data_IF_811817499404
#
_entry.id   IF_811817499404
#
_cell.length_a   1.000
_cell.length_b   1.000
_cell.length_c   1.000
_cell.angle_alpha   90.00
_cell.angle_beta   90.00
_cell.angle_gamma   90.00
#
_symmetry.space_group_name_H-M   'P 1'
#
loop_
_entity.id
_entity.type
_entity.pdbx_description
1 polymer ?
#
# COMPACT_ATOMS: atom_id res chain seq x y z
N UNK A 1 18.96 -6.88 -25.28
CA UNK A 1 18.38 -5.81 -23.95
C UNK A 1 18.47 -5.83 -22.88
N UNK A 2 19.32 -5.03 -22.22
CA UNK A 2 19.55 -5.07 -20.59
C UNK A 2 18.21 -5.15 -19.75
N UNK A 3 17.76 -6.35 -18.69
CA UNK A 3 16.69 -5.75 -18.03
C UNK A 3 16.96 -5.42 -16.95
N UNK A 4 18.49 -5.02 -16.28
CA UNK A 4 18.65 -3.85 -15.08
C UNK A 4 18.53 -2.72 -15.35
N UNK A 5 18.23 -2.06 -16.53
CA UNK A 5 17.57 -0.62 -16.33
C UNK A 5 16.00 -0.40 -16.44
N UNK A 6 15.63 -1.48 -16.39
CA UNK A 6 13.77 -1.23 -15.98
C UNK A 6 13.55 -1.44 -14.27
N UNK A 7 14.52 -1.98 -13.49
CA UNK A 7 14.83 -1.80 -12.70
C UNK A 7 15.15 -0.33 -11.87
N UNK A 8 15.71 0.46 -12.14
CA UNK A 8 16.12 1.62 -12.13
C UNK A 8 14.93 2.83 -11.99
N UNK A 9 13.96 2.42 -12.74
CA UNK A 9 12.96 3.57 -13.10
C UNK A 9 11.30 3.01 -11.97
N UNK A 10 12.08 1.45 -11.11
CA UNK A 10 10.99 0.71 -10.52
C UNK A 10 11.24 1.49 -9.12
N UNK A 11 12.19 2.27 -8.55
CA UNK A 11 12.87 2.60 -7.21
C UNK A 11 12.39 3.30 -7.17
N UNK A 12 11.60 4.47 -7.86
CA UNK A 12 10.92 5.63 -7.06
C UNK A 12 9.39 6.14 -6.95
N UNK A 13 8.73 5.24 -7.83
CA UNK A 13 7.46 4.79 -7.29
C UNK A 13 7.15 3.97 -6.28
N UNK A 14 8.41 2.80 -5.51
CA UNK A 14 8.31 2.64 -4.32
C UNK A 14 8.88 3.40 -2.90
N UNK A 15 9.18 4.49 -3.23
CA UNK A 15 9.67 6.06 -2.26
C UNK A 15 8.73 6.50 -2.16
N UNK A 16 7.54 6.60 -3.08
CA UNK A 16 6.39 7.14 -2.35
C UNK A 16 5.76 6.99 -0.99
N UNK A 17 5.58 7.76 0.20
CA UNK A 17 5.17 7.36 1.42
C UNK A 17 3.65 6.61 0.97
N UNK A 18 2.94 5.65 2.18
CA UNK A 18 1.48 5.00 1.88
C UNK A 18 0.73 5.86 2.23
N UNK A 19 0.87 7.68 2.92
CA UNK A 19 0.31 8.46 2.89
C UNK A 19 0.08 9.61 1.55
N UNK A 20 0.93 9.71 0.59
CA UNK A 20 0.96 10.34 -0.17
C UNK A 20 0.26 9.28 -1.33
N UNK A 21 0.56 7.72 -1.23
CA UNK A 21 -0.61 7.23 -2.55
C UNK A 21 -1.74 6.88 -1.96
N UNK A 22 -2.16 7.00 -1.23
CA UNK A 22 -3.56 7.76 -0.89
C UNK A 22 -4.24 8.77 -0.90
N UNK A 23 -3.81 10.03 -0.72
CA UNK A 23 -4.13 11.19 -0.87
C UNK A 23 -3.97 11.37 -3.06
N UNK A 24 -3.06 10.62 -3.72
CA UNK A 24 -2.98 10.90 -5.29
C UNK A 24 -4.01 9.98 -5.49
N UNK A 25 -4.79 8.35 -4.71
CA UNK A 25 -6.04 7.89 -5.10
C UNK A 25 -7.17 8.54 -4.77
N UNK A 26 -7.30 9.40 -3.65
CA UNK A 26 -7.88 10.13 -3.57
C UNK A 26 -8.83 11.20 -4.31
N UNK A 27 -7.59 12.25 -4.78
CA UNK A 27 -7.47 13.49 -5.51
C UNK A 27 -7.92 12.76 -6.81
N UNK A 28 -7.51 11.32 -7.19
CA UNK A 28 -7.66 10.69 -8.59
C UNK A 28 -9.55 10.62 -8.47
N UNK A 29 -10.20 10.47 -7.38
CA UNK A 29 -11.40 9.75 -7.47
C UNK A 29 -11.99 11.13 -6.97
N UNK A 30 -11.87 12.45 -6.77
CA UNK A 30 -12.01 13.44 -7.14
C UNK A 30 -12.47 14.04 -8.64
N UNK A 31 -11.82 13.58 -9.12
CA UNK A 31 -11.38 13.80 -10.42
C UNK A 31 -12.48 13.02 -11.16
N UNK A 32 -12.87 12.02 -10.77
CA UNK A 32 -14.07 10.88 -11.42
C UNK A 32 -14.92 11.43 -11.37
N UNK A 33 -15.29 12.12 -9.64
CA UNK A 33 -16.76 12.64 -9.11
C UNK A 33 -17.05 13.96 -10.19
N UNK A 34 -15.98 14.80 -10.12
CA UNK A 34 -15.93 15.62 -10.78
C UNK A 34 -16.75 15.42 -11.95
N UNK A 35 -16.13 14.78 -13.33
CA UNK A 35 -16.56 14.02 -14.88
C UNK A 35 -18.11 13.99 -13.99
N UNK A 36 -18.24 12.89 -13.59
CA UNK A 36 -19.60 12.31 -13.59
C UNK A 36 -20.61 13.27 -13.15
N UNK A 37 -20.51 14.41 -12.01
CA UNK A 37 -21.13 15.42 -11.65
C UNK A 37 -21.73 16.31 -12.47
N UNK A 38 -20.39 16.76 -13.36
CA UNK A 38 -20.57 17.77 -14.68
C UNK A 38 -21.29 17.47 -15.69
N UNK A 39 -21.20 16.37 -16.50
CA UNK A 39 -21.53 15.75 -17.54
C UNK A 39 -22.21 14.43 -17.49
N UNK A 40 -22.81 13.99 -16.36
CA UNK A 40 -23.35 12.58 -16.15
C UNK A 40 -24.58 12.43 -15.15
N UNK A 41 -25.06 14.18 -14.56
CA UNK A 41 -25.51 13.86 -13.64
C UNK A 41 -25.49 13.44 -12.16
N UNK A 42 -24.10 13.40 -11.83
CA UNK A 42 -24.08 12.31 -10.64
C UNK A 42 -23.72 11.04 -10.89
N UNK A 43 -24.09 10.50 -12.50
CA UNK A 43 -24.51 8.81 -12.11
C UNK A 43 -22.78 8.70 -13.40
N UNK A 44 -22.51 7.24 -13.44
CA UNK A 44 -21.59 6.98 -14.08
C UNK A 44 -21.73 7.29 -15.64
N UNK A 45 -20.27 7.28 -15.79
CA UNK A 45 -19.76 7.72 -17.46
C UNK A 45 -20.26 6.59 -18.51
N UNK A 46 -21.55 6.94 -18.91
CA UNK A 46 -22.27 5.90 -19.64
C UNK A 46 -23.05 6.65 -20.72
N UNK A 47 -23.88 6.01 -22.14
CA UNK A 47 -24.32 6.38 -23.20
C UNK A 47 -25.76 6.78 -22.69
N UNK A 48 -26.34 5.87 -21.56
CA UNK A 48 -27.66 6.20 -21.12
C UNK A 48 -28.25 7.22 -19.80
N UNK A 49 -26.42 7.97 -19.69
CA UNK A 49 -26.77 8.67 -18.57
C UNK A 49 -26.48 9.96 -19.37
N UNK A 50 -25.81 10.69 -20.44
CA UNK A 50 -25.65 11.24 -21.59
C UNK A 50 -26.44 11.34 -22.46
N UNK A 51 -26.51 12.81 -22.77
CA UNK A 51 -27.07 12.83 -24.28
C UNK A 51 -25.89 13.70 -25.26
N UNK A 52 -24.44 12.76 -25.13
CA UNK A 52 -23.56 12.55 -26.22
C UNK A 52 -23.44 11.52 -27.41
N UNK A 53 -22.36 12.04 -28.57
CA UNK A 53 -22.20 11.30 -29.18
C UNK A 53 -21.48 10.30 -29.02
N UNK A 54 -20.86 9.17 -29.66
CA UNK A 54 -20.34 7.92 -29.22
C UNK A 54 -18.37 7.98 -28.78
N UNK A 55 -18.29 9.05 -29.79
CA UNK A 55 -16.51 10.08 -29.55
C UNK A 55 -16.20 10.26 -28.22
N UNK A 56 -17.79 11.13 -27.99
CA UNK A 56 -17.35 11.96 -26.30
C UNK A 56 -17.72 10.90 -25.40
N UNK A 57 -18.66 9.84 -25.58
CA UNK A 57 -18.55 9.04 -24.71
C UNK A 57 -17.62 8.47 -24.59
N UNK A 58 -16.51 7.97 -25.48
CA UNK A 58 -15.46 7.11 -25.20
C UNK A 58 -14.16 7.27 -25.16
N UNK A 59 -14.01 9.13 -24.95
CA UNK A 59 -13.39 10.42 -24.84
C UNK A 59 -13.57 9.99 -23.01
N UNK A 60 -14.85 10.38 -22.17
CA UNK A 60 -15.01 10.37 -21.08
C UNK A 60 -14.51 9.08 -20.04
N UNK A 61 -14.64 8.10 -21.22
CA UNK A 61 -14.41 6.40 -20.22
C UNK A 61 -12.97 6.32 -20.29
N UNK A 62 -12.64 6.65 -21.29
CA UNK A 62 -10.72 6.71 -21.13
C UNK A 62 -10.12 6.98 -20.37
N UNK A 63 -10.91 8.67 -20.24
CA UNK A 63 -10.38 9.58 -18.96
C UNK A 63 -10.83 8.92 -17.61
N UNK A 64 -11.84 8.76 -17.24
CA UNK A 64 -11.82 8.04 -16.30
C UNK A 64 -11.10 6.13 -16.12
N UNK A 65 -10.98 5.96 -16.64
CA UNK A 65 -10.20 4.69 -16.88
C UNK A 65 -8.66 5.38 -16.56
N UNK A 66 -8.26 6.21 -17.13
CA UNK A 66 -6.99 6.79 -16.43
C UNK A 66 -6.90 6.96 -14.95
N UNK A 67 -7.74 7.74 -14.77
CA UNK A 67 -7.77 7.74 -12.98
C UNK A 67 -8.49 6.53 -12.30
N UNK A 68 -9.04 6.21 -12.44
CA UNK A 68 -8.98 4.19 -11.93
C UNK A 68 -7.73 3.69 -11.92
N UNK A 69 -7.16 3.51 -12.85
CA UNK A 69 -6.19 3.15 -12.94
C UNK A 69 -5.08 3.64 -11.79
N UNK A 70 -4.60 4.95 -11.33
CA UNK A 70 -4.08 5.85 -10.36
C UNK A 70 -4.67 5.34 -9.05
N UNK A 71 -5.86 5.12 -8.93
CA UNK A 71 -6.55 5.05 -7.89
C UNK A 71 -6.15 3.25 -7.28
N UNK A 72 -5.66 2.27 -8.02
CA UNK A 72 -5.66 1.31 -8.19
C UNK A 72 -4.06 1.35 -7.55
N UNK A 73 -3.19 1.74 -7.95
CA UNK A 73 -1.92 1.95 -8.31
C UNK A 73 -1.41 2.61 -7.22
N UNK A 74 -2.34 3.60 -6.57
CA UNK A 74 -2.06 4.37 -4.93
C UNK A 74 -2.34 3.19 -4.09
N UNK A 75 -3.52 2.44 -4.96
CA UNK A 75 -4.35 1.66 -3.37
C UNK A 75 -3.32 0.63 -2.95
N UNK A 76 -2.40 0.28 -4.30
CA UNK A 76 -1.65 -1.23 -4.36
C UNK A 76 -0.17 -0.77 -3.33
N UNK A 77 0.14 0.59 -3.63
CA UNK A 77 1.13 0.99 -2.54
C UNK A 77 0.77 1.10 -0.99
N UNK A 78 -0.25 1.49 -1.22
CA UNK A 78 -0.48 1.95 0.89
C UNK A 78 -0.60 0.47 0.92
N UNK A 79 -1.37 -0.53 0.33
CA UNK A 79 -1.62 -1.87 0.81
C UNK A 79 -0.29 -2.51 1.31
N UNK A 80 0.50 -2.56 0.11
CA UNK A 80 1.90 -3.10 0.45
C UNK A 80 2.66 -2.54 1.37
N UNK A 81 2.38 -1.68 1.31
CA UNK A 81 3.77 -0.83 2.58
C UNK A 81 2.70 -1.21 3.82
N UNK A 82 1.50 -1.33 4.08
CA UNK A 82 1.29 -1.77 5.28
C UNK A 82 1.66 -2.91 6.25
N UNK A 83 1.78 -4.29 4.81
CA UNK A 83 1.73 -5.90 5.22
C UNK A 83 3.22 -5.35 5.16
N UNK A 84 4.79 -4.54 4.96
CA UNK A 84 5.75 -4.54 4.86
C UNK A 84 6.34 -4.12 6.07
N UNK A 85 5.16 -3.04 6.91
CA UNK A 85 5.24 -2.46 8.11
C UNK A 85 4.77 -3.96 9.41
N UNK A 86 3.89 -4.42 9.43
CA UNK A 86 3.16 -5.32 9.95
C UNK A 86 4.46 -6.61 10.25
N UNK A 87 5.25 -6.96 9.07
CA UNK A 87 6.15 -7.96 8.98
C UNK A 87 7.18 -7.22 9.69
N UNK A 88 8.12 -5.85 9.85
CA UNK A 88 8.48 -5.60 10.53
C UNK A 88 8.41 -5.14 12.32
N UNK A 89 7.34 -4.91 12.35
CA UNK A 89 6.78 -5.18 13.61
C UNK A 89 6.39 -6.51 14.25
N UNK A 90 6.65 -7.58 13.83
CA UNK A 90 6.61 -9.08 13.77
C UNK A 90 7.85 -9.18 14.37
N UNK A 91 9.49 -8.55 13.78
CA UNK A 91 10.54 -8.85 14.10
C UNK A 91 11.30 -8.38 15.02
N UNK A 92 10.17 -7.44 15.97
CA UNK A 92 10.25 -6.31 16.86
C UNK A 92 9.27 -7.26 18.17
N UNK A 93 9.87 -8.24 18.36
CA UNK A 93 9.38 -9.10 19.86
C UNK A 93 10.40 -9.22 20.85
N UNK A 94 10.62 -8.25 21.64
CA UNK A 94 11.56 -8.81 22.77
C UNK A 94 11.07 -9.13 24.05
N UNK A 95 10.89 -10.67 24.18
CA UNK A 95 10.99 -11.91 25.05
C UNK A 95 11.39 -12.93 24.96
N UNK A 96 12.68 -13.52 25.53
CA UNK A 96 13.17 -13.09 26.54
C UNK A 96 14.39 -12.79 26.17
N UNK A 97 15.23 -11.64 27.13
CA UNK A 97 16.59 -11.85 27.51
C UNK A 97 16.45 -12.99 28.68
N UNK A 98 17.02 -14.23 28.17
CA UNK A 98 17.78 -15.18 30.06
C UNK A 98 18.48 -14.29 30.10
N UNK A 99 18.64 -13.39 31.11
CA UNK A 99 19.57 -12.64 32.05
C UNK A 99 20.59 -13.89 32.33
N UNK A 100 22.09 -14.01 32.01
CA UNK A 100 23.08 -14.54 32.47
C UNK A 100 23.17 -14.25 33.87
N UNK A 101 22.50 -13.79 34.78
CA UNK A 101 22.38 -13.43 36.01
C UNK A 101 21.39 -14.68 36.56
N UNK A 102 20.22 -15.13 35.89
CA UNK A 102 19.64 -16.40 35.68
C UNK A 102 20.41 -17.79 35.68
N UNK A 103 20.70 -18.02 34.82
CA UNK A 103 21.25 -18.53 34.29
C UNK A 103 22.86 -19.29 35.20
N UNK A 104 23.59 -17.85 35.73
CA UNK A 104 24.49 -18.20 37.27
C UNK A 104 23.42 -18.94 38.22
N UNK A 105 22.32 -18.52 38.63
CA UNK A 105 21.79 -18.62 39.78
C UNK A 105 20.92 -20.24 39.91
N UNK A 106 20.77 -20.49 39.01
CA UNK A 106 20.36 -22.09 38.58
C UNK A 106 21.59 -22.86 38.60
N UNK A 107 22.63 -22.67 37.75
CA UNK A 107 23.56 -23.63 37.82
C UNK A 107 24.08 -23.87 38.97
N UNK A 108 24.89 -22.39 39.72
CA UNK A 108 25.14 -22.45 41.27
C UNK A 108 24.44 -23.18 42.10
N UNK A 109 22.91 -23.50 42.02
CA UNK A 109 21.89 -24.06 42.73
C UNK A 109 22.03 -25.86 42.51
N UNK A 110 21.96 -26.13 41.82
CA UNK A 110 22.09 -27.21 40.96
C UNK A 110 23.54 -28.14 41.50
N UNK A 111 24.51 -26.94 41.48
CA UNK A 111 25.74 -27.72 41.85
C UNK A 111 26.12 -27.88 43.57
N UNK A 112 25.30 -26.89 43.73
CA UNK A 112 25.39 -27.14 45.53
C UNK A 112 24.23 -28.48 45.87
N UNK A 113 23.20 -28.95 45.08
CA UNK A 113 22.69 -30.03 45.27
C UNK A 113 23.17 -31.72 44.87
N UNK A 114 24.24 -31.42 43.77
CA UNK A 114 24.69 -32.73 43.77
C UNK A 114 25.81 -32.74 44.79
N UNK A 115 26.29 -32.27 45.99
CA UNK A 115 27.37 -32.22 46.65
C UNK A 115 26.44 -32.48 48.31
N UNK A 116 26.13 -33.76 48.00
CA UNK A 116 25.52 -34.07 50.06
C UNK A 116 25.27 -35.74 49.21
#
# INVERSE_FOLDING_TARGET
MNFRSLIKKTSNWLTATPERSLDNAYKAALKIKEIEDNHFGGKKVSKENADYGDSVISYFKTEVNGYLQKINMGLGVFKTSRLFLNISNIQESPQGQITERELQRNTTTAAILLRN
#
